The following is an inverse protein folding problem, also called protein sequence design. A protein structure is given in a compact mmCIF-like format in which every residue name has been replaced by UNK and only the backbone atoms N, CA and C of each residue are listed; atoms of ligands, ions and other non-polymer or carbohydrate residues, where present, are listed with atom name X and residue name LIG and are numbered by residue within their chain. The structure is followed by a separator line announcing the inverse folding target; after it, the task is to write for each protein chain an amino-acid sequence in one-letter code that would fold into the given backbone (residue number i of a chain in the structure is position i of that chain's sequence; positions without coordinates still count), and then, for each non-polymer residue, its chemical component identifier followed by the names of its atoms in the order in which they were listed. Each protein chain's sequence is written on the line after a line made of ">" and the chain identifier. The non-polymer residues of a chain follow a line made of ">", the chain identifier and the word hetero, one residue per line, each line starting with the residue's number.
data_IF_939152630430
#
_entry.id   IF_939152630430
#
_cell.length_a   1.000
_cell.length_b   1.000
_cell.length_c   1.000
_cell.angle_alpha   90.00
_cell.angle_beta   90.00
_cell.angle_gamma   90.00
#
_symmetry.space_group_name_H-M   'P 1'
#
loop_
_entity.id
_entity.type
_entity.pdbx_description
1 polymer ?
#
# COMPACT_ATOMS: atom_id res chain seq x y z
N UNK A 1 -26.24 17.58 -17.56
CA UNK A 1 -25.73 16.66 -16.00
C UNK A 1 -24.65 17.38 -16.07
N UNK A 2 -25.00 18.27 -14.81
CA UNK A 2 -24.06 19.14 -13.90
C UNK A 2 -22.59 18.80 -13.34
N UNK A 3 -21.10 19.20 -13.33
CA UNK A 3 -20.59 18.70 -12.73
C UNK A 3 -20.85 19.51 -11.42
N UNK A 4 -20.38 18.95 -10.64
CA UNK A 4 -19.82 19.51 -9.09
C UNK A 4 -18.48 19.34 -8.52
N UNK A 5 -18.02 20.51 -9.26
CA UNK A 5 -16.64 20.62 -8.51
C UNK A 5 -17.08 21.24 -7.47
N UNK A 6 -16.63 20.58 -6.45
CA UNK A 6 -16.42 21.14 -4.86
C UNK A 6 -14.92 21.96 -5.01
N UNK A 7 -14.36 22.90 -5.17
CA UNK A 7 -13.02 23.02 -4.93
C UNK A 7 -12.94 23.73 -3.31
N UNK A 8 -12.14 22.51 -2.33
CA UNK A 8 -11.74 22.83 -1.60
C UNK A 8 -10.51 23.50 -1.48
N UNK A 9 -9.88 24.63 -1.57
CA UNK A 9 -8.82 25.48 -1.61
C UNK A 9 -8.15 24.91 -0.22
N UNK A 10 -6.97 23.69 -0.46
CA UNK A 10 -6.33 23.38 0.77
C UNK A 10 -4.84 24.33 0.02
N UNK A 11 -4.68 25.15 1.31
CA UNK A 11 -3.40 26.01 0.96
C UNK A 11 -2.12 25.11 0.73
N UNK A 12 -1.07 25.00 -0.23
CA UNK A 12 -0.50 24.36 -0.35
C UNK A 12 0.72 25.29 0.13
N UNK A 13 1.23 24.77 1.01
CA UNK A 13 2.17 25.56 1.49
C UNK A 13 3.94 24.37 0.61
N UNK A 14 4.63 25.14 -0.56
CA UNK A 14 5.48 24.15 -0.56
C UNK A 14 6.80 24.94 0.19
N UNK A 15 6.95 23.68 0.84
CA UNK A 15 8.35 23.61 1.45
C UNK A 15 9.39 22.67 0.90
N UNK A 16 10.17 23.90 0.73
CA UNK A 16 11.72 23.02 -0.16
C UNK A 16 12.14 21.75 0.78
N UNK A 17 12.48 21.15 -0.18
CA UNK A 17 13.18 19.77 0.72
C UNK A 17 14.07 20.13 1.71
N UNK A 18 13.82 20.05 2.93
CA UNK A 18 14.76 20.54 4.01
C UNK A 18 15.19 19.17 3.79
N UNK A 19 16.72 18.80 4.18
CA UNK A 19 17.32 18.19 4.94
C UNK A 19 17.14 17.64 6.40
N UNK A 20 16.32 16.56 6.45
CA UNK A 20 15.70 15.86 7.63
C UNK A 20 17.30 15.68 8.09
N UNK A 21 18.04 16.47 8.46
CA UNK A 21 18.72 15.90 10.11
C UNK A 21 18.01 14.90 10.72
N UNK A 22 18.48 13.88 11.27
CA UNK A 22 17.78 13.04 12.06
C UNK A 22 17.75 13.72 13.59
N UNK A 23 17.01 14.61 14.07
CA UNK A 23 16.69 15.46 14.95
C UNK A 23 16.41 14.68 15.98
N UNK A 24 17.58 14.11 17.26
CA UNK A 24 17.31 13.87 19.00
C UNK A 24 15.73 14.09 19.12
N UNK A 25 14.52 13.40 18.71
CA UNK A 25 13.27 13.74 19.01
C UNK A 25 13.12 13.59 20.41
N UNK A 26 12.64 14.32 20.68
CA UNK A 26 11.90 14.38 22.29
C UNK A 26 10.90 13.77 21.70
N UNK A 27 9.81 12.87 22.43
CA UNK A 27 8.98 12.15 21.86
C UNK A 27 7.48 12.78 21.36
N UNK A 28 7.59 13.73 21.20
CA UNK A 28 6.57 14.81 20.92
C UNK A 28 5.73 14.18 19.62
N UNK A 29 6.77 13.99 18.89
CA UNK A 29 5.62 13.61 17.57
C UNK A 29 5.97 12.07 17.12
N UNK A 30 4.42 11.93 16.14
CA UNK A 30 4.49 10.74 15.35
C UNK A 30 4.36 10.89 13.98
N UNK A 31 5.29 10.07 12.81
CA UNK A 31 4.94 10.28 11.76
C UNK A 31 4.11 8.98 11.00
N UNK A 32 3.43 9.05 10.21
CA UNK A 32 3.19 7.80 9.14
C UNK A 32 3.56 8.61 7.76
N UNK A 33 4.24 7.36 7.00
CA UNK A 33 4.45 7.38 5.86
C UNK A 33 3.80 6.33 5.13
N UNK A 34 2.78 6.86 4.51
CA UNK A 34 1.79 6.16 3.43
C UNK A 34 2.90 6.01 2.08
N UNK A 35 2.88 5.26 1.41
CA UNK A 35 3.89 5.15 -0.18
C UNK A 35 2.50 5.19 -1.17
N UNK A 36 2.98 5.78 -2.06
CA UNK A 36 2.21 5.75 -3.47
C UNK A 36 2.79 4.99 -4.51
N UNK A 37 2.25 3.36 -3.95
CA UNK A 37 2.48 2.32 -4.99
C UNK A 37 1.77 1.28 -5.98
N UNK A 38 0.50 2.44 -6.02
CA UNK A 38 -0.87 1.48 -6.91
C UNK A 38 -1.44 1.17 -5.63
N UNK A 39 -2.67 0.16 -5.84
CA UNK A 39 -3.42 -0.46 -4.76
C UNK A 39 -2.93 -1.42 -4.13
N UNK A 40 -2.01 -0.84 -3.06
CA UNK A 40 -1.19 -1.63 -2.21
C UNK A 40 -0.58 -1.08 -1.15
N UNK A 41 -0.26 -1.63 0.10
CA UNK A 41 -0.37 -0.95 1.51
C UNK A 41 1.33 -1.16 1.86
N UNK A 42 2.12 -0.27 1.99
CA UNK A 42 3.37 -0.19 2.58
C UNK A 42 3.37 1.20 3.79
N UNK A 43 3.73 1.03 4.54
CA UNK A 43 3.41 2.49 5.66
C UNK A 43 4.94 2.26 6.68
N UNK A 44 5.45 3.49 6.69
CA UNK A 44 6.42 3.25 7.61
C UNK A 44 6.03 4.30 8.47
N UNK A 45 6.09 4.16 9.83
CA UNK A 45 6.08 4.72 11.32
C UNK A 45 6.82 4.71 11.64
N UNK A 46 7.34 6.54 12.24
CA UNK A 46 8.09 6.54 12.52
C UNK A 46 8.08 7.31 14.13
N UNK A 47 8.84 6.87 15.28
CA UNK A 47 8.20 8.07 16.84
C UNK A 47 9.69 7.69 17.53
N UNK A 48 10.13 8.86 17.73
CA UNK A 48 11.67 9.10 18.76
C UNK A 48 12.58 9.05 17.60
N UNK A 49 13.57 7.71 17.67
CA UNK A 49 14.83 6.86 17.11
C UNK A 49 14.03 5.53 16.55
N UNK A 50 12.94 5.39 16.56
CA UNK A 50 12.40 4.42 16.26
C UNK A 50 11.60 4.23 14.61
N UNK A 51 11.69 3.31 13.80
CA UNK A 51 11.12 2.97 12.53
C UNK A 51 10.37 1.55 12.06
N UNK A 52 9.18 1.54 12.41
CA UNK A 52 8.43 0.57 12.16
C UNK A 52 7.80 0.12 10.27
N UNK A 53 7.89 -0.78 9.88
CA UNK A 53 7.34 -0.82 8.78
C UNK A 53 5.89 -1.71 8.79
N UNK A 54 5.17 -1.45 8.17
CA UNK A 54 3.50 -2.40 8.04
C UNK A 54 3.42 -2.62 6.97
N UNK A 55 3.52 -3.92 6.64
CA UNK A 55 3.29 -4.19 4.82
C UNK A 55 4.27 -3.69 4.28
N UNK A 56 4.38 -4.52 2.89
CA UNK A 56 5.57 -4.24 2.07
C UNK A 56 4.98 -3.99 0.71
N UNK A 57 3.74 -3.52 0.40
CA UNK A 57 3.33 -3.63 -1.29
C UNK A 57 3.52 -4.95 -1.59
N UNK A 58 3.02 -5.11 -3.38
CA UNK A 58 3.72 -6.12 -3.99
C UNK A 58 5.39 -6.30 -4.23
N UNK A 59 5.90 -6.97 -4.55
CA UNK A 59 7.60 -7.51 -5.14
C UNK A 59 7.80 -6.47 -5.82
N UNK A 60 7.29 -5.81 -6.91
CA UNK A 60 7.81 -4.83 -7.78
C UNK A 60 7.31 -3.00 -7.25
N UNK A 61 6.83 -3.27 -6.15
CA UNK A 61 6.85 -1.83 -5.07
C UNK A 61 8.35 -2.10 -3.97
N UNK A 62 8.88 -2.87 -3.77
CA UNK A 62 10.49 -2.83 -3.27
C UNK A 62 11.37 -1.43 -3.56
N UNK A 63 11.78 -1.28 -4.94
CA UNK A 63 12.53 -0.34 -4.99
C UNK A 63 11.67 1.05 -4.21
N UNK A 64 10.45 1.42 -4.14
CA UNK A 64 10.07 2.44 -3.49
C UNK A 64 10.08 2.21 -2.46
N UNK A 65 10.03 1.46 -1.42
CA UNK A 65 9.84 1.01 -0.35
C UNK A 65 11.50 1.59 -0.07
N UNK A 66 12.61 0.93 -0.79
CA UNK A 66 14.08 1.30 -0.43
C UNK A 66 14.79 2.32 -0.63
N UNK A 67 13.95 2.96 -1.39
CA UNK A 67 13.75 4.38 -1.60
C UNK A 67 13.29 5.42 -0.25
N UNK A 68 12.51 5.26 -0.16
CA UNK A 68 11.75 5.76 1.44
C UNK A 68 12.71 5.38 2.30
N UNK A 69 13.04 3.86 2.81
CA UNK A 69 14.26 3.74 3.83
C UNK A 69 15.32 4.84 3.58
N UNK A 70 15.81 5.01 2.69
CA UNK A 70 17.10 5.77 1.82
C UNK A 70 16.61 7.02 2.28
N UNK A 71 15.81 7.56 1.79
CA UNK A 71 15.68 9.25 2.21
C UNK A 71 15.44 9.86 3.27
N UNK A 72 14.89 8.80 4.43
CA UNK A 72 14.24 9.02 5.55
C UNK A 72 15.45 8.29 6.49
N UNK A 73 16.80 7.93 5.84
CA UNK A 73 18.16 7.64 6.28
C UNK A 73 18.02 6.93 7.65
N UNK A 74 16.85 5.52 7.23
CA UNK A 74 16.44 4.16 8.05
C UNK A 74 17.57 3.14 7.90
N UNK A 75 18.43 3.25 8.45
CA UNK A 75 19.60 2.20 9.08
C UNK A 75 19.39 0.77 9.55
N UNK A 76 17.76 0.91 10.35
CA UNK A 76 17.03 -0.37 10.67
C UNK A 76 15.47 -0.67 11.23
N UNK A 77 15.09 -1.58 10.86
CA UNK A 77 13.77 -1.21 11.08
C UNK A 77 13.39 -1.92 12.55
N UNK A 78 12.53 -1.59 13.37
CA UNK A 78 12.87 -1.66 15.24
C UNK A 78 11.76 -3.21 14.93
N UNK A 79 10.80 -2.69 13.88
CA UNK A 79 9.97 -3.92 13.37
C UNK A 79 9.14 -3.88 12.19
N UNK A 80 9.08 -5.25 11.73
CA UNK A 80 7.74 -5.31 10.43
C UNK A 80 6.76 -6.27 10.33
N UNK A 81 5.43 -5.18 10.45
CA UNK A 81 3.92 -6.20 11.15
C UNK A 81 3.51 -7.02 9.28
N UNK A 82 3.67 -7.56 9.57
CA UNK A 82 2.55 -8.22 8.35
C UNK A 82 1.51 -8.20 8.36
N UNK A 83 0.55 -7.85 8.08
CA UNK A 83 -1.06 -7.78 7.88
C UNK A 83 -1.99 -8.45 8.06
N UNK A 84 -1.50 -9.27 6.54
CA UNK A 84 -2.10 -10.36 6.27
C UNK A 84 -1.55 -11.16 4.76
N UNK A 85 -1.27 -11.79 4.18
CA UNK A 85 -1.18 -12.81 3.12
C UNK A 85 -1.26 -11.97 2.35
N UNK A 86 -1.67 -11.45 1.32
CA UNK A 86 -2.51 -10.81 -0.18
C UNK A 86 -1.10 -10.35 -0.62
N UNK A 87 -0.88 -10.46 -1.68
CA UNK A 87 0.34 -9.87 -2.27
C UNK A 87 0.54 -8.79 -2.59
N UNK A 88 -0.34 -7.88 -2.07
CA UNK A 88 -0.46 -6.23 -1.96
C UNK A 88 0.15 -5.91 -0.48
N UNK A 89 0.61 -6.92 0.28
CA UNK A 89 0.93 -6.88 1.51
C UNK A 89 2.01 -7.07 1.76
N UNK A 90 2.33 -8.69 1.13
CA UNK A 90 3.55 -9.25 2.09
C UNK A 90 4.38 -9.52 0.69
N UNK A 91 4.30 -8.90 -0.85
CA UNK A 91 5.43 -9.46 -1.96
C UNK A 91 6.75 -8.69 -1.85
N UNK A 92 6.72 -7.33 -0.95
CA UNK A 92 8.26 -6.82 -0.63
C UNK A 92 9.01 -7.35 0.52
N UNK A 93 8.46 -8.39 1.15
CA UNK A 93 9.18 -8.93 2.42
C UNK A 93 9.90 -9.74 1.88
N UNK A 94 10.12 -10.11 0.99
CA UNK A 94 11.56 -11.05 0.83
C UNK A 94 12.88 -10.14 -0.02
N UNK A 95 12.23 -9.67 -0.78
CA UNK A 95 13.57 -8.83 -1.41
C UNK A 95 13.83 -7.61 -0.53
N UNK A 96 12.93 -7.01 0.92
CA UNK A 96 13.90 -6.56 2.28
C UNK A 96 14.60 -7.59 2.62
N UNK A 97 14.05 -8.78 2.87
CA UNK A 97 14.54 -9.47 3.69
C UNK A 97 16.46 -9.59 2.93
N UNK A 98 15.74 -9.72 1.65
CA UNK A 98 17.47 -10.29 1.05
C UNK A 98 18.34 -8.70 1.01
N UNK A 99 17.61 -7.71 0.96
CA UNK A 99 18.32 -6.15 0.86
C UNK A 99 19.82 -6.64 1.65
N UNK A 100 19.35 -7.04 2.85
CA UNK A 100 20.45 -6.95 4.38
C UNK A 100 19.88 -6.10 5.10
N UNK A 101 18.76 -5.64 5.04
CA UNK A 101 18.47 -3.89 6.07
C UNK A 101 18.15 -4.98 7.08
N UNK A 102 18.67 -4.26 8.62
CA UNK A 102 18.64 -5.10 9.96
C UNK A 102 17.07 -4.40 10.48
N UNK A 103 16.49 -5.54 10.49
CA UNK A 103 15.07 -6.23 11.28
C UNK A 103 15.19 -6.00 12.84
N UNK A 104 14.64 -5.61 13.38
CA UNK A 104 14.75 -6.37 15.25
C UNK A 104 13.59 -7.53 15.46
N UNK A 105 12.41 -7.21 14.66
CA UNK A 105 11.80 -8.29 15.17
C UNK A 105 10.60 -8.23 13.70
N UNK A 106 9.80 -9.50 13.60
CA UNK A 106 9.03 -9.86 12.23
C UNK A 106 7.79 -10.05 13.09
N UNK A 107 6.62 -9.51 12.64
CA UNK A 107 5.51 -9.42 13.27
C UNK A 107 4.29 -10.15 12.20
N UNK A 108 3.69 -11.26 12.64
CA UNK A 108 2.78 -11.57 12.03
C UNK A 108 1.17 -12.33 13.08
N UNK A 109 -0.29 -12.05 12.59
CA UNK A 109 -0.85 -12.56 13.65
C UNK A 109 -0.86 -14.12 13.80
N UNK A 110 -1.25 -14.46 15.22
CA UNK A 110 -1.06 -15.85 15.13
C UNK A 110 -1.85 -17.14 15.18
N UNK A 111 -3.24 -16.24 14.27
CA UNK A 111 -4.08 -17.06 13.77
C UNK A 111 -3.42 -17.83 12.61
N UNK A 112 -2.05 -16.81 11.65
CA UNK A 112 -1.52 -18.31 10.51
C UNK A 112 -0.80 -19.05 10.85
N UNK A 113 -0.47 -19.17 12.22
CA UNK A 113 0.73 -20.65 12.37
C UNK A 113 0.63 -21.46 12.14
N UNK A 114 -0.61 -21.92 11.94
CA UNK A 114 -1.05 -23.32 11.62
C UNK A 114 -1.10 -23.68 10.48
N UNK A 115 -1.41 -22.44 9.49
CA UNK A 115 -2.58 -22.37 8.17
C UNK A 115 -1.66 -22.97 6.87
N UNK A 116 -0.37 -22.15 7.27
CA UNK A 116 0.71 -21.48 6.14
C UNK A 116 2.00 -22.86 6.15
N UNK A 117 1.96 -23.37 7.33
CA UNK A 117 2.72 -24.99 7.79
C UNK A 117 4.54 -24.38 7.56
N UNK A 118 4.68 -22.87 7.76
CA UNK A 118 6.41 -22.43 7.63
C UNK A 118 6.66 -22.04 6.17
N UNK A 119 5.19 -22.25 5.17
CA UNK A 119 5.36 -21.40 4.01
C UNK A 119 5.02 -19.39 4.48
N UNK A 120 4.70 -19.25 5.58
CA UNK A 120 4.15 -17.57 5.58
C UNK A 120 5.09 -16.51 5.35
N UNK A 121 4.87 -15.65 4.90
CA UNK A 121 5.62 -14.96 3.81
C UNK A 121 6.64 -14.30 4.85
N UNK A 122 5.64 -13.81 6.23
CA UNK A 122 6.92 -13.17 7.10
C UNK A 122 8.10 -14.04 7.61
N UNK A 123 7.62 -15.51 8.07
CA UNK A 123 8.20 -16.46 8.38
C UNK A 123 9.72 -16.93 7.12
N UNK A 124 9.42 -16.59 5.90
CA UNK A 124 10.15 -16.58 5.25
C UNK A 124 11.04 -15.97 5.20
N UNK A 125 11.10 -14.64 5.22
CA UNK A 125 11.33 -13.21 5.18
C UNK A 125 12.64 -13.47 6.51
N UNK A 126 11.99 -14.01 7.80
CA UNK A 126 12.36 -14.11 9.05
C UNK A 126 13.44 -14.73 9.15
N UNK A 127 13.37 -16.26 8.35
CA UNK A 127 14.54 -17.01 8.10
C UNK A 127 15.82 -16.73 7.38
N UNK A 128 15.20 -15.91 6.05
CA UNK A 128 16.84 -15.11 5.39
C UNK A 128 17.32 -14.59 6.47
N UNK A 129 16.86 -13.80 7.18
CA UNK A 129 17.72 -13.19 7.89
C UNK A 129 18.00 -13.53 9.07
N UNK A 130 17.86 -15.00 9.55
CA UNK A 130 18.19 -16.12 10.27
C UNK A 130 17.60 -15.99 11.78
N UNK A 131 16.35 -15.00 11.61
CA UNK A 131 15.58 -15.04 12.63
C UNK A 131 14.11 -15.74 12.88
N UNK A 132 13.16 -15.26 13.57
CA UNK A 132 12.02 -16.00 14.05
C UNK A 132 10.70 -15.01 13.70
N UNK A 133 9.37 -15.20 13.63
CA UNK A 133 8.39 -14.62 13.67
C UNK A 133 8.12 -14.30 14.82
N UNK A 134 7.71 -13.40 15.41
CA UNK A 134 6.88 -13.26 16.94
C UNK A 134 5.27 -12.97 16.54
N UNK A 135 4.78 -13.82 16.60
CA UNK A 135 3.47 -14.38 16.53
C UNK A 135 1.94 -13.77 17.17
N UNK A 136 1.42 -12.49 16.98
CA UNK A 136 0.82 -12.04 17.82
C UNK A 136 -0.61 -12.15 17.98
N UNK A 137 -1.11 -12.06 18.98
CA UNK A 137 -2.50 -12.25 19.43
C UNK A 137 -3.43 -11.14 19.75
N UNK A 138 -4.74 -10.89 19.62
CA UNK A 138 -5.77 -9.38 20.48
C UNK A 138 -5.36 -9.36 21.58
N UNK A 139 -4.98 -8.35 22.47
CA UNK A 139 -4.42 -7.50 23.53
C UNK A 139 -2.62 -7.86 23.74
N UNK A 140 -2.13 -8.46 22.91
CA UNK A 140 -0.70 -8.17 22.98
C UNK A 140 -0.29 -6.87 22.91
N UNK A 141 0.61 -6.37 23.32
CA UNK A 141 1.07 -4.67 23.33
C UNK A 141 2.83 -5.22 23.36
N UNK A 142 3.05 -4.26 22.33
CA UNK A 142 4.59 -4.45 21.69
C UNK A 142 5.30 -2.98 22.13
N UNK A 143 6.27 -2.25 22.90
CA UNK A 143 6.69 -1.35 23.38
C UNK A 143 7.24 -0.44 21.55
N UNK A 144 7.16 0.46 21.43
CA UNK A 144 7.44 1.08 19.97
C UNK A 144 8.73 2.22 21.12
N UNK A 145 9.22 2.41 22.07
CA UNK A 145 10.03 3.28 22.45
C UNK A 145 9.62 4.49 23.35
N UNK A 146 10.38 4.86 24.50
CA UNK A 146 9.31 5.87 25.33
C UNK A 146 8.10 5.49 25.86
N UNK A 147 6.79 6.14 25.97
CA UNK A 147 5.66 5.99 26.33
C UNK A 147 5.15 5.37 25.12
N UNK A 148 5.52 5.12 24.08
CA UNK A 148 4.38 4.33 23.00
C UNK A 148 4.37 2.96 22.93
N UNK A 149 3.53 2.40 22.31
CA UNK A 149 3.29 1.23 21.93
C UNK A 149 2.58 0.90 20.97
N UNK A 150 2.58 -0.55 20.28
CA UNK A 150 1.48 -1.14 19.53
C UNK A 150 0.85 -1.67 20.25
N UNK A 151 -0.77 -1.95 20.38
CA UNK A 151 -1.84 -2.71 20.75
C UNK A 151 -2.24 -3.44 19.88
N UNK A 152 -2.49 -5.20 19.84
CA UNK A 152 -2.97 -6.05 18.67
C UNK A 152 -4.74 -5.30 19.31
N UNK A 153 -5.59 -5.15 18.46
CA UNK A 153 -7.21 -4.94 18.91
C UNK A 153 -7.83 -6.30 18.05
N UNK A 154 -7.34 -6.56 16.71
CA UNK A 154 -7.07 -7.85 16.06
C UNK A 154 -6.60 -8.69 15.36
N UNK A 155 -6.56 -9.95 14.50
CA UNK A 155 -7.94 -10.43 14.44
C UNK A 155 -8.33 -11.08 16.03
N UNK A 156 -9.48 -11.19 16.60
CA UNK A 156 -10.04 -11.84 17.83
C UNK A 156 -10.57 -13.20 17.50
N UNK A 157 -11.20 -13.65 16.27
CA UNK A 157 -11.85 -15.00 16.03
C UNK A 157 -10.69 -14.71 14.34
N UNK A 158 -10.74 -16.12 14.14
CA UNK A 158 -10.75 -17.09 12.74
C UNK A 158 -11.92 -16.53 11.63
N UNK A 159 -11.75 -15.59 10.91
CA UNK A 159 -12.85 -15.58 9.52
C UNK A 159 -12.62 -16.73 8.81
N UNK A 160 -13.37 -17.90 8.35
CA UNK A 160 -13.23 -18.85 7.89
C UNK A 160 -13.45 -18.22 6.28
N UNK A 161 -14.04 -17.47 5.96
CA UNK A 161 -15.30 -16.99 4.42
C UNK A 161 -14.21 -15.70 4.10
N UNK A 162 -13.58 -14.96 4.93
CA UNK A 162 -12.60 -13.89 4.05
C UNK A 162 -11.42 -13.53 4.96
N UNK A 163 -10.45 -13.98 4.00
CA UNK A 163 -9.09 -13.91 4.91
C UNK A 163 -8.47 -12.34 4.87
N UNK A 164 -9.18 -11.50 4.28
CA UNK A 164 -9.20 -9.93 4.66
C UNK A 164 -9.70 -9.71 6.15
N UNK A 165 -10.74 -10.60 7.00
CA UNK A 165 -10.91 -10.59 8.03
C UNK A 165 -10.09 -10.94 9.11
N UNK A 166 -9.05 -11.31 8.63
CA UNK A 166 -8.14 -11.74 9.32
C UNK A 166 -6.45 -11.09 9.34
N UNK A 167 -6.79 -9.93 9.04
CA UNK A 167 -5.82 -8.93 9.07
C UNK A 167 -5.30 -8.55 10.43
N UNK A 168 -3.58 -8.33 10.66
CA UNK A 168 -3.62 -7.58 11.97
C UNK A 168 -3.88 -6.57 12.05
N UNK A 169 -4.94 -6.23 12.97
CA UNK A 169 -5.07 -4.56 13.27
C UNK A 169 -4.83 -4.07 14.59
N UNK A 170 -3.54 -2.99 14.41
CA UNK A 170 -3.30 -2.64 15.27
C UNK A 170 -3.17 -1.29 15.74
N UNK A 171 -3.23 -0.64 16.62
CA UNK A 171 -3.27 0.67 17.73
C UNK A 171 -2.09 1.27 17.65
N UNK A 172 -1.70 1.92 16.98
CA UNK A 172 -0.49 2.86 17.45
C UNK A 172 -0.81 3.84 18.77
N UNK A 173 -0.15 4.38 19.77
CA UNK A 173 -0.46 5.35 21.21
C UNK A 173 0.61 5.59 21.55
N UNK A 174 0.98 6.96 21.37
CA UNK A 174 1.56 8.03 22.29
C UNK A 174 1.10 9.03 22.50
N UNK A 175 1.86 9.60 23.14
CA UNK A 175 1.74 11.33 23.60
C UNK A 175 1.47 12.39 22.02
N UNK A 176 1.93 12.02 21.47
CA UNK A 176 1.73 12.27 19.86
C UNK A 176 0.45 12.31 19.17
N UNK A 177 -0.01 11.28 19.68
CA UNK A 177 -1.68 10.63 18.97
C UNK A 177 -1.31 9.00 19.09
N UNK A 178 -3.19 8.74 18.29
CA UNK A 178 -2.88 7.21 18.20
C UNK A 178 -3.44 7.67 17.14
N UNK A 179 -2.76 6.20 16.04
CA UNK A 179 -2.95 5.91 14.68
C UNK A 179 -3.65 4.39 14.57
N UNK A 180 -4.77 4.19 13.86
CA UNK A 180 -5.18 2.90 13.70
C UNK A 180 -5.44 2.33 12.32
N UNK A 181 -4.48 1.03 12.33
CA UNK A 181 -3.99 0.53 11.49
C UNK A 181 -5.37 -0.48 11.29
N UNK A 182 -5.66 -1.14 10.13
CA UNK A 182 -6.66 -2.13 10.29
C UNK A 182 -6.69 -2.96 9.33
N UNK A 183 -5.21 -2.89 8.62
CA UNK A 183 -5.18 -3.68 7.07
C UNK A 183 -6.14 -4.11 6.28
N UNK A 184 -6.48 -4.73 5.78
CA UNK A 184 -7.91 -5.40 4.82
C UNK A 184 -9.42 -5.51 5.74
N UNK A 185 -9.12 -5.12 7.09
CA UNK A 185 -10.11 -5.65 7.63
C UNK A 185 -11.90 -5.11 6.96
N UNK A 186 -12.79 -6.20 7.25
CA UNK A 186 -14.05 -5.55 6.74
C UNK A 186 -14.30 -5.62 7.95
N UNK A 187 -15.88 -5.41 7.21
CA UNK A 187 -17.34 -4.81 8.07
C UNK A 187 -17.45 -5.99 9.20
N UNK A 188 -17.38 -7.36 9.02
CA UNK A 188 -17.64 -8.53 9.96
C UNK A 188 -16.42 -8.04 11.29
N UNK A 189 -15.23 -8.00 10.79
CA UNK A 189 -14.12 -7.81 11.76
C UNK A 189 -14.32 -6.82 12.50
N UNK A 190 -15.14 -5.33 11.65
CA UNK A 190 -15.12 -4.46 12.76
C UNK A 190 -16.51 -4.68 13.30
N UNK A 191 -17.44 -5.14 13.27
CA UNK A 191 -18.53 -6.16 14.28
C UNK A 191 -17.68 -6.35 15.30
N UNK A 192 -16.94 -7.65 15.40
CA UNK A 192 -16.31 -8.21 16.46
C UNK A 192 -15.67 -7.25 17.35
N UNK A 193 -14.86 -6.36 16.29
CA UNK A 193 -14.17 -5.32 17.35
C UNK A 193 -14.77 -4.73 18.39
N UNK A 194 -15.94 -4.25 17.84
CA UNK A 194 -16.85 -3.24 18.41
C UNK A 194 -17.71 -4.25 19.69
N UNK A 195 -17.70 -5.21 19.44
CA UNK A 195 -18.38 -6.21 20.23
C UNK A 195 -17.28 -6.36 21.74
N UNK A 196 -16.37 -6.51 21.42
CA UNK A 196 -15.22 -6.54 22.10
C UNK A 196 -15.00 -5.29 22.80
N UNK A 197 -15.10 -4.06 22.23
CA UNK A 197 -15.11 -3.21 22.92
C UNK A 197 -13.43 -2.40 23.32
N UNK A 198 -12.93 -2.87 22.86
CA UNK A 198 -11.05 -2.49 22.55
C UNK A 198 -10.79 -1.34 21.97
N UNK A 199 -11.96 -0.66 21.40
CA UNK A 199 -11.90 0.28 20.18
C UNK A 199 -11.47 1.49 20.97
N UNK A 200 -10.70 2.36 20.51
CA UNK A 200 -10.81 4.01 21.17
C UNK A 200 -10.17 4.76 19.61
N UNK A 201 -10.51 6.45 20.48
CA UNK A 201 -10.26 7.29 19.45
C UNK A 201 -8.67 7.14 18.78
N UNK A 202 -8.68 7.56 17.24
CA UNK A 202 -7.44 8.03 17.13
C UNK A 202 -7.20 9.26 16.00
N UNK A 203 -6.28 9.99 16.10
CA UNK A 203 -6.29 11.14 15.24
C UNK A 203 -6.07 10.91 13.82
N UNK A 204 -5.25 9.22 13.14
CA UNK A 204 -5.67 8.99 12.01
C UNK A 204 -5.94 7.38 12.21
N UNK A 205 -6.52 7.43 10.77
CA UNK A 205 -6.86 5.70 10.84
C UNK A 205 -6.57 5.43 9.07
N UNK A 206 -5.60 4.32 9.42
CA UNK A 206 -5.61 3.59 7.84
C UNK A 206 -7.33 2.64 7.27
N UNK A 207 -7.79 3.31 6.53
CA UNK A 207 -9.20 2.19 6.09
C UNK A 207 -9.22 1.12 5.52
N UNK A 208 -9.75 0.10 6.44
CA UNK A 208 -9.64 -1.11 5.92
C UNK A 208 -10.12 -1.31 4.46
N UNK A 209 -9.41 -2.36 3.59
CA UNK A 209 -9.21 -2.99 2.66
C UNK A 209 -9.32 -1.68 1.51
N UNK A 210 -8.48 -0.70 1.51
CA UNK A 210 -8.20 0.25 0.22
C UNK A 210 -9.36 0.95 0.08
N UNK A 211 -10.17 1.12 1.04
CA UNK A 211 -11.29 1.97 1.19
C UNK A 211 -12.84 1.51 -0.03
N UNK A 212 -13.20 -0.38 -0.11
CA UNK A 212 -14.19 -0.52 -0.58
C UNK A 212 -15.39 -0.23 -0.11
N UNK A 213 -16.27 -1.38 -0.58
CA UNK A 213 -17.75 -0.17 -0.49
C UNK A 213 -17.95 -1.54 1.31
N UNK A 214 -17.19 -2.62 1.50
CA UNK A 214 -17.50 -3.47 3.03
C UNK A 214 -16.78 -2.98 3.67
N UNK A 215 -16.49 -1.37 4.19
CA UNK A 215 -15.56 -0.73 5.07
C UNK A 215 -16.11 0.13 5.79
N UNK A 216 -15.72 0.46 6.54
CA UNK A 216 -16.09 1.52 7.43
C UNK A 216 -17.72 1.83 7.98
N UNK A 217 -18.30 0.97 8.81
CA UNK A 217 -19.41 0.85 9.66
C UNK A 217 -19.50 2.38 9.99
N UNK A 218 -20.56 2.92 10.10
CA UNK A 218 -20.61 4.55 10.87
C UNK A 218 -20.73 3.99 12.36
N UNK A 219 -21.13 2.84 13.02
CA UNK A 219 -20.87 2.48 14.38
C UNK A 219 -19.83 2.32 14.62
N UNK A 220 -18.64 1.96 13.57
CA UNK A 220 -16.84 2.07 13.75
C UNK A 220 -16.58 3.41 13.47
N UNK A 221 -16.95 3.71 12.60
CA UNK A 221 -16.34 5.58 12.50
C UNK A 221 -16.96 6.47 14.02
N UNK A 222 -18.05 6.06 14.67
CA UNK A 222 -18.54 7.00 15.66
C UNK A 222 -17.79 6.31 16.98
N UNK A 223 -16.71 5.30 16.83
CA UNK A 223 -16.03 4.69 18.12
C UNK A 223 -14.62 5.00 17.98
N UNK A 224 -14.14 5.21 16.71
CA UNK A 224 -13.02 5.73 16.34
C UNK A 224 -12.42 7.13 16.21
N UNK A 225 -13.18 7.50 15.87
CA UNK A 225 -13.70 9.43 15.75
C UNK A 225 -12.42 9.72 15.15
N UNK A 226 -11.90 9.46 13.89
CA UNK A 226 -10.32 9.52 12.87
C UNK A 226 -11.04 11.22 12.84
N UNK A 227 -9.51 12.07 12.87
CA UNK A 227 -9.67 13.43 12.32
C UNK A 227 -9.20 13.32 10.61
N UNK A 228 -8.51 12.33 10.53
CA UNK A 228 -8.08 12.36 8.86
C UNK A 228 -7.93 10.39 8.91
N UNK A 229 -8.69 10.13 7.52
CA UNK A 229 -7.96 8.58 7.59
C UNK A 229 -7.76 8.95 5.87
N UNK A 230 -6.09 7.62 5.88
CA UNK A 230 -5.40 7.63 4.89
C UNK A 230 -5.97 6.24 3.84
N UNK A 231 -6.46 6.22 2.92
CA UNK A 231 -6.44 5.10 1.84
C UNK A 231 -5.64 4.79 0.93
N UNK A 232 -4.60 3.70 0.86
CA UNK A 232 -3.96 3.65 -0.40
C UNK A 232 -4.71 2.34 -0.87
N UNK A 233 -4.60 3.60 -2.32
CA UNK A 233 -5.48 2.89 -3.70
C UNK A 233 -5.29 3.30 -4.76
N UNK A 234 -5.53 2.68 -5.75
CA UNK A 234 -5.23 3.12 -7.42
C UNK A 234 -6.51 3.14 -8.39
N UNK A 235 -7.49 4.12 -8.57
CA UNK A 235 -8.69 3.62 -8.86
C UNK A 235 -8.62 3.59 -10.37
N UNK A 236 -7.19 3.45 -10.91
CA UNK A 236 -6.37 2.78 -12.17
C UNK A 236 -6.77 1.45 -12.40
N UNK A 237 -6.38 1.34 -11.56
CA UNK A 237 -6.13 -0.59 -10.73
C UNK A 237 -7.66 -1.54 -10.40
N UNK A 238 -8.28 -0.45 -9.50
CA UNK A 238 -9.31 -0.99 -8.98
C UNK A 238 -10.13 0.00 -9.00
N UNK A 239 -11.45 0.38 -9.70
CA UNK A 239 -12.14 1.79 -10.07
C UNK A 239 -12.82 1.39 -8.59
N UNK A 240 -13.05 0.34 -8.43
CA UNK A 240 -14.55 0.84 -7.10
C UNK A 240 -13.64 0.98 -5.77
N UNK A 241 -11.99 1.56 -5.96
CA UNK A 241 -11.52 1.78 -4.38
C UNK A 241 -10.72 3.39 -4.48
N UNK A 242 -11.12 3.91 -3.76
CA UNK A 242 -11.93 3.76 -2.60
C UNK A 242 -13.63 4.11 -3.43
N UNK A 243 -14.53 3.24 -2.51
CA UNK A 243 -15.55 2.96 -2.77
C UNK A 243 -16.43 4.74 -2.68
N UNK A 244 -17.23 5.68 -3.29
CA UNK A 244 -17.85 6.64 -2.75
C UNK A 244 -18.65 6.74 -1.40
N UNK A 245 -19.01 5.61 -1.67
CA UNK A 245 -20.12 5.14 -0.18
C UNK A 245 -19.30 5.18 1.16
N UNK A 246 -17.89 4.89 0.93
CA UNK A 246 -16.71 5.12 2.03
C UNK A 246 -16.32 6.48 2.21
N UNK A 247 -16.36 7.33 0.82
CA UNK A 247 -15.59 8.82 1.13
C UNK A 247 -17.11 9.42 1.40
N UNK A 248 -18.22 9.45 1.44
CA UNK A 248 -19.10 9.37 2.10
C UNK A 248 -19.63 9.53 3.67
N UNK A 249 -19.28 7.99 4.16
CA UNK A 249 -19.13 7.93 5.68
C UNK A 249 -17.89 8.09 6.26
N UNK A 250 -16.55 9.05 5.57
CA UNK A 250 -15.84 9.19 6.04
C UNK A 250 -16.06 10.75 6.34
N UNK A 251 -16.57 11.41 5.42
CA UNK A 251 -17.01 13.31 5.26
C UNK A 251 -18.37 13.41 6.42
N UNK A 252 -18.93 11.91 6.51
CA UNK A 252 -20.41 12.37 7.49
C UNK A 252 -19.95 12.50 8.90
N UNK A 253 -18.91 11.51 9.01
CA UNK A 253 -17.91 11.68 10.66
C UNK A 253 -17.22 12.48 10.69
N UNK A 254 -16.95 13.82 9.90
CA UNK A 254 -15.81 14.68 9.80
C UNK A 254 -14.77 14.54 9.77
N UNK A 255 -14.25 13.45 8.80
CA UNK A 255 -12.85 12.87 9.02
C UNK A 255 -12.59 13.47 6.77
N UNK A 256 -11.26 13.65 7.47
CA UNK A 256 -11.21 14.30 6.39
C UNK A 256 -10.15 12.96 5.53
N UNK A 257 -10.31 12.37 4.54
CA UNK A 257 -9.76 11.64 3.54
C UNK A 257 -8.62 11.87 2.85
N UNK A 258 -7.34 11.03 2.51
CA UNK A 258 -6.44 11.32 1.71
C UNK A 258 -6.37 9.76 0.91
N UNK A 259 -6.22 10.01 -0.17
CA UNK A 259 -5.85 8.73 -0.89
C UNK A 259 -4.84 8.86 -1.63
N UNK A 260 -3.75 7.72 -1.74
CA UNK A 260 -2.38 7.52 -2.22
C UNK A 260 -2.20 8.00 -3.25
N UNK A 261 -3.17 7.72 -4.12
CA UNK A 261 -2.91 8.51 -5.26
C UNK A 261 -3.07 9.76 -6.14
N UNK A 262 -3.62 10.27 -4.98
CA UNK A 262 -3.63 12.07 -5.35
C UNK A 262 -2.16 12.86 -4.73
N UNK A 263 -1.04 11.98 -4.42
CA UNK A 263 0.14 12.28 -3.92
C UNK A 263 1.38 11.64 -5.20
N UNK A 264 2.29 12.45 -5.06
CA UNK A 264 3.53 11.97 -5.59
C UNK A 264 3.95 10.66 -5.69
N UNK A 265 5.00 10.35 -4.70
CA UNK A 265 5.58 9.16 -4.07
C UNK A 265 5.05 8.83 -2.78
N UNK A 266 4.31 9.60 -2.17
CA UNK A 266 3.53 9.11 -1.25
C UNK A 266 2.85 10.57 -0.29
N UNK A 267 2.59 9.98 1.13
CA UNK A 267 1.54 11.06 1.99
C UNK A 267 2.56 10.66 3.30
N UNK A 268 3.05 12.00 3.93
CA UNK A 268 3.74 11.76 5.42
C UNK A 268 2.48 12.58 6.06
N UNK A 269 2.02 11.89 7.39
CA UNK A 269 1.15 12.54 8.35
C UNK A 269 2.39 12.51 9.67
N UNK A 270 1.74 13.82 9.91
CA UNK A 270 2.48 13.92 11.43
C UNK A 270 1.62 14.57 12.43
N UNK A 271 1.50 13.70 13.42
CA UNK A 271 0.72 13.52 14.93
C UNK A 271 2.01 14.63 16.09
N UNK A 272 1.02 15.19 16.65
CA UNK A 272 1.52 16.25 17.78
C UNK A 272 0.27 16.84 18.47
N UNK A 273 0.32 16.27 19.97
CA UNK A 273 -0.56 17.00 21.07
C UNK A 273 -1.77 15.82 20.72
N UNK A 274 -2.06 14.86 20.31
CA UNK A 274 -3.37 14.01 20.40
C UNK A 274 -3.80 14.22 18.91
N UNK A 275 -3.15 15.19 17.62
CA UNK A 275 -4.44 15.34 16.96
C UNK A 275 -3.13 15.12 15.37
N UNK A 276 -3.37 15.13 13.88
CA UNK A 276 -2.84 15.11 12.99
C UNK A 276 -2.76 16.85 12.71
N UNK A 277 -1.26 17.30 12.51
CA UNK A 277 -0.95 18.47 12.93
C UNK A 277 -0.07 18.99 11.47
N UNK A 278 0.06 17.78 10.41
CA UNK A 278 0.31 18.18 9.13
C UNK A 278 0.25 17.13 8.18
N UNK A 279 0.12 17.51 7.40
CA UNK A 279 0.21 16.22 5.63
C UNK A 279 0.79 16.71 4.86
N UNK A 280 1.80 16.22 4.44
CA UNK A 280 2.49 16.50 3.15
C UNK A 280 2.85 15.51 2.14
N UNK A 281 2.77 16.17 0.93
CA UNK A 281 3.04 15.16 -0.32
C UNK A 281 4.46 15.08 0.00
N UNK A 282 4.72 13.82 -0.84
CA UNK A 282 6.03 13.57 -0.84
C UNK A 282 6.80 12.91 -2.30
N UNK A 283 8.14 13.69 -3.08
CA UNK A 283 8.52 13.49 -3.44
C UNK A 283 10.29 13.20 -3.59
N UNK A 284 10.35 12.02 -3.81
CA UNK A 284 12.05 12.06 -4.27
C UNK A 284 13.12 12.72 -4.49
N UNK A 285 13.57 12.98 -3.70
CA UNK A 285 14.87 13.52 -4.03
C UNK A 285 15.73 12.64 -4.72
N UNK A 286 16.44 13.08 -6.29
CA UNK A 286 17.59 11.97 -7.03
C UNK A 286 16.59 11.21 -7.85
N UNK A 287 15.34 10.88 -7.76
CA UNK A 287 14.41 9.86 -8.42
C UNK A 287 13.93 11.10 -9.66
N UNK A 288 13.71 10.04 -11.23
CA UNK A 288 13.53 11.03 -12.18
C UNK A 288 12.26 11.55 -11.76
N UNK A 289 11.47 11.98 -12.35
CA UNK A 289 9.63 12.33 -12.45
C UNK A 289 9.46 11.28 -13.10
N UNK A 290 8.05 10.71 -12.55
CA UNK A 290 7.36 9.88 -13.23
C UNK A 290 6.65 9.94 -14.69
N UNK A 291 7.08 8.93 -15.58
CA UNK A 291 6.92 9.22 -16.94
C UNK A 291 5.11 9.45 -17.33
N UNK A 292 4.51 10.43 -17.86
CA UNK A 292 3.17 10.66 -17.76
C UNK A 292 2.79 10.23 -19.35
N UNK A 293 2.15 9.60 -19.92
CA UNK A 293 1.69 9.66 -21.51
C UNK A 293 2.54 8.57 -22.00
N UNK A 294 2.50 7.50 -21.26
CA UNK A 294 2.58 5.44 -21.52
C UNK A 294 1.13 5.18 -21.16
N UNK A 295 0.56 4.55 -22.30
CA UNK A 295 -0.58 4.03 -22.16
C UNK A 295 -0.43 2.48 -22.29
N UNK A 296 -1.33 2.00 -21.80
CA UNK A 296 -1.73 0.58 -21.82
C UNK A 296 -3.35 0.31 -22.36
N UNK A 297 -3.07 -0.95 -23.35
CA UNK A 297 -4.20 -1.24 -23.82
C UNK A 297 -3.86 -2.78 -23.64
N UNK A 298 -5.44 -3.59 -22.86
CA UNK A 298 -5.44 -4.67 -23.08
C UNK A 298 -6.65 -5.57 -23.66
N UNK A 299 -6.19 -6.32 -24.13
CA UNK A 299 -7.18 -7.48 -24.88
C UNK A 299 -6.99 -8.58 -24.76
N UNK A 300 -7.64 -9.12 -23.24
CA UNK A 300 -7.67 -10.23 -22.58
C UNK A 300 -7.95 -11.75 -23.58
N UNK A 301 -8.73 -10.86 -24.67
CA UNK A 301 -9.41 -12.17 -25.68
C UNK A 301 -8.19 -13.10 -26.23
N UNK A 302 -7.36 -12.08 -26.63
CA UNK A 302 -6.28 -11.97 -27.36
C UNK A 302 -5.10 -12.47 -26.65
N UNK A 303 -5.03 -12.35 -25.17
CA UNK A 303 -4.11 -12.59 -24.27
C UNK A 303 -2.84 -11.73 -24.70
N UNK A 304 -2.89 -10.32 -25.09
CA UNK A 304 -2.02 -9.06 -25.28
C UNK A 304 -2.85 -8.08 -24.26
N UNK A 305 -1.30 -7.34 -24.58
CA UNK A 305 -1.18 -6.16 -24.05
C UNK A 305 -0.08 -4.80 -25.03
N UNK A 306 -0.87 -4.04 -25.66
CA UNK A 306 -0.11 -2.92 -26.29
C UNK A 306 -0.18 -1.60 -25.28
N UNK A 307 1.87 -1.16 -25.38
CA UNK A 307 2.00 -0.26 -24.48
C UNK A 307 2.33 0.78 -26.06
N UNK A 308 1.73 2.14 -25.71
CA UNK A 308 1.32 2.99 -26.29
C UNK A 308 2.16 4.72 -26.15
N UNK A 309 3.39 4.44 -26.49
CA UNK A 309 4.05 6.22 -26.20
C UNK A 309 3.67 7.36 -26.63
N UNK A 310 2.80 7.88 -25.93
CA UNK A 310 1.82 9.38 -26.07
C UNK A 310 2.50 10.13 -25.79
N UNK A 311 3.99 10.50 -24.93
CA UNK A 311 4.67 11.29 -25.00
C UNK A 311 5.31 12.01 -26.44
N UNK A 312 6.13 13.50 -26.16
CA UNK A 312 6.60 13.86 -27.28
C UNK A 312 7.93 13.35 -27.83
N UNK A 313 8.46 12.55 -27.17
CA UNK A 313 9.79 12.40 -27.40
C UNK A 313 10.10 10.56 -27.43
N UNK A 314 11.16 9.91 -27.88
CA UNK A 314 11.24 8.54 -27.47
C UNK A 314 11.58 8.26 -25.67
N UNK A 315 10.84 7.44 -25.10
CA UNK A 315 11.20 6.75 -23.94
C UNK A 315 11.62 5.36 -24.07
N UNK A 316 12.73 5.25 -23.33
CA UNK A 316 12.85 4.40 -22.28
C UNK A 316 12.47 3.54 -21.07
N UNK A 317 11.66 1.89 -21.56
CA UNK A 317 11.40 1.32 -20.73
C UNK A 317 11.88 0.32 -20.01
N UNK A 318 13.44 0.49 -20.00
CA UNK A 318 14.31 -0.76 -19.69
C UNK A 318 14.21 -0.63 -18.39
N UNK A 319 14.08 -2.23 -17.39
CA UNK A 319 14.01 -2.00 -16.00
C UNK A 319 12.51 -1.75 -15.62
N UNK A 320 11.68 -1.38 -16.44
CA UNK A 320 10.12 -1.45 -16.23
C UNK A 320 9.83 -2.48 -15.87
N UNK A 321 8.46 -2.73 -14.84
CA UNK A 321 7.86 -4.05 -14.75
C UNK A 321 6.46 -3.37 -15.45
N UNK A 322 6.17 -4.71 -15.76
CA UNK A 322 4.48 -4.96 -16.47
C UNK A 322 4.07 -6.20 -15.66
N UNK A 323 2.99 -5.67 -14.66
CA UNK A 323 2.43 -6.84 -14.15
C UNK A 323 0.58 -6.72 -14.05
N UNK A 324 0.43 -8.19 -14.26
CA UNK A 324 -0.71 -8.60 -14.56
C UNK A 324 -1.40 -9.37 -12.85
N UNK A 325 -2.32 -8.01 -12.62
CA UNK A 325 -2.71 -8.07 -11.12
C UNK A 325 -3.45 -9.25 -10.50
N UNK A 326 -4.60 -10.00 -11.25
CA UNK A 326 -5.37 -11.09 -10.98
C UNK A 326 -4.24 -12.08 -11.02
N UNK A 327 -3.40 -12.49 -12.00
CA UNK A 327 -3.06 -13.95 -11.80
C UNK A 327 -1.39 -13.41 -11.11
N UNK A 328 -0.90 -12.45 -10.27
CA UNK A 328 0.02 -12.28 -10.18
C UNK A 328 1.52 -12.46 -10.80
N UNK A 329 1.67 -12.14 -12.44
CA UNK A 329 2.24 -12.20 -13.38
C UNK A 329 3.14 -10.79 -13.19
N UNK A 330 4.77 -10.97 -13.75
CA UNK A 330 5.17 -10.05 -13.64
C UNK A 330 6.15 -10.47 -15.13
N UNK A 331 6.79 -9.19 -15.50
CA UNK A 331 7.90 -9.05 -16.93
C UNK A 331 8.39 -7.96 -16.75
N UNK A 332 9.65 -8.45 -16.77
CA UNK A 332 10.71 -6.88 -16.73
C UNK A 332 10.74 -6.98 -18.00
N UNK A 333 10.87 -5.74 -18.47
CA UNK A 333 11.29 -5.13 -19.46
C UNK A 333 12.42 -4.51 -20.09
N UNK A 334 13.43 -5.26 -21.00
CA UNK A 334 14.60 -4.81 -21.07
C UNK A 334 15.09 -4.50 -22.55
N UNK A 335 15.95 -3.23 -22.46
CA UNK A 335 16.16 -3.02 -23.93
C UNK A 335 15.01 -2.35 -24.42
N UNK A 336 13.57 -1.84 -24.30
CA UNK A 336 12.69 -1.39 -24.78
C UNK A 336 13.03 -0.06 -24.46
N UNK A 337 13.12 0.47 -25.69
CA UNK A 337 12.79 2.04 -26.41
C UNK A 337 11.77 2.03 -27.24
N UNK A 338 10.45 3.17 -26.91
CA UNK A 338 9.50 3.34 -27.70
C UNK A 338 9.82 4.80 -28.33
N UNK A 339 9.63 4.97 -29.63
CA UNK A 339 9.64 5.89 -30.35
C UNK A 339 8.11 6.53 -29.87
N UNK A 340 8.64 8.55 -29.92
CA UNK A 340 7.00 9.05 -29.77
C UNK A 340 6.15 8.69 -30.68
N UNK A 341 4.71 8.55 -30.16
CA UNK A 341 3.52 7.81 -30.76
C UNK A 341 3.77 6.32 -31.49
N UNK A 342 4.69 5.82 -31.26
CA UNK A 342 5.14 4.17 -31.22
C UNK A 342 4.60 3.51 -30.10
N UNK A 343 4.21 2.45 -30.35
CA UNK A 343 3.45 1.09 -29.81
C UNK A 343 4.28 -0.17 -30.05
N UNK A 344 4.16 -1.27 -28.79
CA UNK A 344 4.51 -2.25 -28.62
C UNK A 344 3.75 -3.54 -28.43
N UNK A 345 3.71 -4.36 -28.88
CA UNK A 345 2.59 -5.20 -28.91
C UNK A 345 3.39 -6.71 -27.60
N UNK A 346 2.56 -6.85 -26.68
CA UNK A 346 3.33 -7.70 -26.10
C UNK A 346 2.41 -8.81 -25.69
N UNK A 347 2.20 -10.46 -26.26
CA UNK A 347 1.75 -11.06 -25.70
C UNK A 347 2.00 -12.97 -24.91
N UNK A 348 0.65 -13.71 -24.50
CA UNK A 348 0.97 -14.43 -23.95
C UNK A 348 1.37 -15.49 -25.16
N UNK A 349 2.26 -16.65 -24.50
CA UNK A 349 2.65 -18.00 -25.27
C UNK A 349 1.01 -18.84 -26.26
N UNK A 350 0.41 -18.42 -25.92
CA UNK A 350 -0.27 -18.87 -26.95
C UNK A 350 -1.58 -18.02 -27.80
N UNK A 351 -1.00 -16.68 -27.93
CA UNK A 351 -1.72 -15.87 -28.33
C UNK A 351 -1.80 -16.29 -29.53
N UNK A 352 -2.47 -15.66 -30.90
CA UNK A 352 -3.03 -15.73 -32.55
C UNK A 352 -2.35 -14.60 -33.03
N UNK A 353 -1.99 -13.49 -32.52
CA UNK A 353 -2.13 -12.55 -32.62
C UNK A 353 -0.29 -12.32 -33.15
N UNK A 354 -0.17 -11.13 -34.10
CA UNK A 354 1.67 -11.42 -34.04
C UNK A 354 1.82 -10.37 -32.62
N UNK A 355 3.35 -10.30 -32.20
CA UNK A 355 3.25 -9.91 -31.04
C UNK A 355 4.75 -9.07 -31.77
N UNK A 356 5.47 -8.20 -31.15
CA UNK A 356 6.46 -8.08 -30.72
C UNK A 356 7.61 -8.38 -29.66
N UNK A 357 6.91 -8.42 -28.77
CA UNK A 357 7.45 -9.75 -27.68
C UNK A 357 6.47 -11.02 -26.65
N UNK A 358 7.02 -11.81 -26.73
CA UNK A 358 6.19 -12.99 -25.74
C UNK A 358 6.48 -12.93 -24.61
N UNK A 359 5.94 -12.99 -23.51
CA UNK A 359 5.74 -13.22 -22.21
C UNK A 359 5.40 -14.22 -21.95
N UNK A 360 6.40 -14.86 -21.31
CA UNK A 360 6.48 -16.39 -20.59
C UNK A 360 5.61 -16.66 -19.66
N UNK A 361 4.54 -17.16 -20.31
CA UNK A 361 3.08 -17.23 -19.42
C UNK A 361 1.68 -17.93 -20.44
N UNK A 362 0.71 -18.60 -19.68
CA UNK A 362 -0.69 -18.73 -20.77
C UNK A 362 -1.59 -18.03 -19.69
N UNK A 363 -2.43 -17.32 -20.64
CA UNK A 363 -3.70 -16.78 -20.20
C UNK A 363 -2.87 -15.51 -19.04
N UNK A 364 -2.16 -14.52 -19.58
CA UNK A 364 -1.53 -13.27 -18.79
C UNK A 364 -2.91 -12.48 -18.46
N UNK A 365 -4.02 -12.71 -19.26
CA UNK A 365 -4.75 -11.38 -18.81
C UNK A 365 -6.42 -11.88 -18.39
N UNK A 366 -6.96 -12.31 -17.13
CA UNK A 366 -8.02 -12.99 -17.13
C UNK A 366 -9.39 -12.43 -18.43
N UNK A 367 -9.83 -14.00 -18.99
CA UNK A 367 -10.81 -12.91 -19.76
C UNK A 367 -12.66 -13.53 -19.08
N UNK A 368 -12.32 -13.89 -17.74
CA UNK A 368 -13.61 -14.10 -17.28
C UNK A 368 -13.88 -13.34 -15.52
N UNK A 369 -12.63 -12.51 -14.98
CA UNK A 369 -12.66 -11.90 -14.34
C UNK A 369 -11.52 -10.08 -14.79
N UNK A 370 -12.43 -9.29 -13.54
CA UNK A 370 -11.32 -7.99 -13.98
C UNK A 370 -10.24 -8.11 -13.51
N UNK A 371 -9.21 -7.82 -14.54
CA UNK A 371 -7.48 -7.97 -14.10
C UNK A 371 -7.23 -6.60 -14.54
N UNK A 372 -6.51 -6.25 -13.84
CA UNK A 372 -6.22 -4.45 -14.29
C UNK A 372 -4.07 -5.17 -14.67
N UNK A 373 -3.76 -4.21 -15.72
CA UNK A 373 -2.10 -4.36 -16.02
C UNK A 373 -1.99 -3.12 -15.51
N UNK A 374 -0.67 -3.11 -14.43
CA UNK A 374 -0.01 -2.14 -14.17
C UNK A 374 1.86 -1.97 -14.55
N UNK A 375 2.02 -1.25 -15.22
CA UNK A 375 3.10 -0.75 -16.07
C UNK A 375 4.36 0.47 -14.23
N UNK A 376 4.88 -0.56 -14.02
CA UNK A 376 5.84 0.56 -12.73
C UNK A 376 6.98 0.88 -13.26
N UNK A 377 7.57 1.64 -12.79
CA UNK A 377 9.08 2.00 -13.42
C UNK A 377 9.91 1.25 -12.17
N UNK A 378 11.36 1.52 -13.01
CA UNK A 378 12.72 0.64 -11.81
C UNK A 378 12.69 1.45 -10.55
N UNK A 379 12.12 2.61 -9.91
CA UNK A 379 11.69 2.68 -8.60
C UNK A 379 10.06 2.31 -8.29
N UNK A 380 9.84 1.16 -8.52
CA UNK A 380 8.35 0.72 -8.14
C UNK A 380 7.13 1.26 -7.76
N UNK A 381 7.23 2.92 -8.64
CA UNK A 381 6.00 3.61 -8.97
C UNK A 381 4.91 3.01 -10.05
N UNK A 382 3.97 3.44 -9.53
CA UNK A 382 3.15 2.87 -10.72
C UNK A 382 3.39 3.69 -11.82
N UNK A 383 3.43 3.67 -13.29
CA UNK A 383 3.14 5.10 -14.30
C UNK A 383 1.99 5.00 -15.33
N UNK A 384 1.66 3.66 -15.16
CA UNK A 384 0.47 3.60 -16.43
C UNK A 384 -0.73 2.53 -15.77
N UNK A 385 -1.38 2.24 -15.92
CA UNK A 385 -2.53 1.24 -15.71
C UNK A 385 -3.61 0.96 -16.72
N UNK A 386 -3.95 -0.25 -17.00
CA UNK A 386 -5.34 -0.63 -17.57
C UNK A 386 -5.90 -1.60 -17.09
N UNK A 387 -7.38 -1.79 -17.05
CA UNK A 387 -8.32 -3.06 -16.48
C UNK A 387 -8.68 -3.72 -18.25
N UNK A 388 -8.62 -5.19 -18.10
CA UNK A 388 -9.21 -5.42 -19.34
C UNK A 388 -10.48 -5.64 -20.05
N UNK A 389 -11.77 -4.32 -19.04
CA UNK A 389 -13.00 -4.12 -19.11
C UNK A 389 -14.15 -4.80 -18.92
N UNK A 390 -13.65 -6.06 -18.25
CA UNK A 390 -14.71 -7.41 -17.42
C UNK A 390 -15.06 -6.36 -16.08
N UNK A 391 -16.26 -6.14 -16.19
CA UNK A 391 -17.04 -6.23 -14.96
C UNK A 391 -17.17 -6.82 -13.76
N UNK A 392 -16.53 -6.58 -12.57
CA UNK A 392 -17.15 -7.89 -11.56
C UNK A 392 -18.60 -7.58 -11.16
N UNK A 393 -19.01 -8.98 -11.57
CA UNK A 393 -20.50 -9.45 -11.00
C UNK A 393 -20.69 -9.11 -9.52
#
# INVERSE_FOLDING_TARGET
>A
MKKICGLILASIMLLTAGIFARAEGSGSEAKLLCLNIGKADCFLLFYGDGCWLIDAGYEQNYPALETALKEYQVERLDGVFLTHCHEDHEGGLMPLAKSGMPVGAWYAASIWYDVREGKHPAVLAAKERGGEVTWLSAGDVIPAGGDASFTVLGPIEVNEDNENNNSLVLQFSSPAGNILLCGDMKKEEEEVLLSAGNLSPCALLKAGHHGDNGTLKGSFLKTVRPQAAVISTSTAEEPDTPAESTLLKLQDAGCTAYVTQDFHDGVLFTLSGGNVTNVADVEWTGVPPRIEGIMLDIDAEADTVTLTNNTGSAVSLDGYVLFSTKGDKRLMLSGLTLEAGGSWVIGGKKTKKSVDQTWDGKNIWSNKKRDAGVLYDPWGRPVACADNGIAED
#
